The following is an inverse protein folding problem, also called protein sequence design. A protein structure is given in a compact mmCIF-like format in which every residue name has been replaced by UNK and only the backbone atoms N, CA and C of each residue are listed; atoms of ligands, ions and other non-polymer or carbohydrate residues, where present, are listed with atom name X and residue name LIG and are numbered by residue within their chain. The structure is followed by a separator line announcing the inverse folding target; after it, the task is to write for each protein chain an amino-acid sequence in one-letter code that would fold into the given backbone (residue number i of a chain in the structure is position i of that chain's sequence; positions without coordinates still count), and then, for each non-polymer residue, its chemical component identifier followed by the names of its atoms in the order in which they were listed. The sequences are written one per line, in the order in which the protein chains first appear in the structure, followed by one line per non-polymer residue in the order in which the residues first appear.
data_IF_494396576425
#
_entry.id   IF_494396576425
#
_cell.length_a   1.000
_cell.length_b   1.000
_cell.length_c   1.000
_cell.angle_alpha   90.00
_cell.angle_beta   90.00
_cell.angle_gamma   90.00
#
_symmetry.space_group_name_H-M   'P 1'
#
loop_
_entity.id
_entity.type
_entity.pdbx_description
1 polymer ?
#
# COMPACT_ATOMS: atom_id res chain seq x y z
N UNK A 1 3.82 2.24 6.34
CA UNK A 1 4.81 3.16 6.09
C UNK A 1 4.36 5.04 6.47
N UNK A 2 5.35 5.71 7.29
CA UNK A 2 4.48 7.36 6.99
C UNK A 2 4.61 8.23 5.98
N UNK A 3 3.90 8.95 6.13
CA UNK A 3 4.06 9.72 4.99
C UNK A 3 4.97 10.72 4.64
N UNK A 4 5.92 10.95 5.46
CA UNK A 4 7.48 11.21 5.11
C UNK A 4 7.99 10.28 4.51
N UNK A 5 8.24 8.95 4.90
CA UNK A 5 8.52 8.44 3.55
C UNK A 5 8.66 8.20 2.46
N UNK A 6 7.11 8.25 2.43
CA UNK A 6 6.78 7.80 1.07
C UNK A 6 7.04 9.43 0.26
N UNK A 7 7.04 10.67 0.81
CA UNK A 7 7.32 11.68 -0.17
C UNK A 7 8.88 11.83 -0.29
N UNK A 8 9.89 11.17 0.68
CA UNK A 8 10.71 10.96 -0.21
C UNK A 8 11.00 9.72 -0.96
N UNK A 9 10.00 9.22 -1.83
CA UNK A 9 10.22 8.17 -2.61
C UNK A 9 10.36 9.06 -4.09
N UNK A 10 11.17 8.02 -4.62
CA UNK A 10 10.57 9.09 -6.22
C UNK A 10 8.90 8.10 -7.25
N UNK A 11 8.60 9.27 -8.25
CA UNK A 11 6.81 8.50 -8.60
C UNK A 11 7.28 7.00 -8.78
N UNK A 12 8.47 6.67 -9.55
CA UNK A 12 8.63 5.27 -10.06
C UNK A 12 8.50 4.34 -8.70
N UNK A 13 9.29 4.61 -7.68
CA UNK A 13 9.61 3.67 -6.89
C UNK A 13 7.92 4.26 -6.51
N UNK A 14 7.11 5.08 -6.02
CA UNK A 14 5.75 4.93 -5.40
C UNK A 14 5.19 4.17 -6.24
N UNK A 15 5.16 4.02 -7.84
CA UNK A 15 4.04 3.06 -8.79
C UNK A 15 5.12 1.37 -7.82
N UNK A 16 5.56 1.40 -8.45
CA UNK A 16 6.28 -0.03 -8.37
C UNK A 16 6.12 -0.17 -6.35
N UNK A 17 6.08 0.47 -5.80
CA UNK A 17 5.78 -0.06 -4.16
C UNK A 17 4.21 0.25 -3.85
N UNK A 18 3.31 0.51 -4.74
CA UNK A 18 2.28 0.52 -4.89
C UNK A 18 1.69 -0.83 -5.12
N UNK A 19 2.12 -1.46 -6.17
CA UNK A 19 1.85 -2.82 -6.90
C UNK A 19 2.25 -3.28 -5.92
N UNK A 20 3.62 -3.67 -5.13
CA UNK A 20 3.73 -4.61 -4.53
C UNK A 20 2.81 -4.75 -3.51
N UNK A 21 2.36 -3.91 -2.45
CA UNK A 21 1.69 -3.70 -1.69
C UNK A 21 0.20 -4.01 -2.12
N UNK A 22 0.15 -4.13 -3.17
CA UNK A 22 -1.79 -4.57 -3.53
C UNK A 22 -1.67 -6.16 -3.94
N UNK A 23 -0.54 -6.14 -4.10
CA UNK A 23 0.17 -7.52 -4.54
C UNK A 23 -0.54 -8.41 -2.91
N UNK A 24 0.60 -8.05 -1.69
CA UNK A 24 0.46 -8.40 -1.09
C UNK A 24 -0.79 -8.62 -0.29
N UNK A 25 -1.47 -7.22 0.05
CA UNK A 25 -2.49 -7.26 0.38
C UNK A 25 -3.41 -8.60 -0.39
N UNK A 26 -3.57 -8.54 -1.33
CA UNK A 26 -4.00 -9.41 -2.15
C UNK A 26 -4.17 -11.33 -1.50
N UNK A 27 -2.80 -11.38 -1.24
CA UNK A 27 -1.87 -12.58 -0.53
C UNK A 27 -2.39 -12.73 0.66
N UNK A 28 -2.64 -11.26 1.44
CA UNK A 28 -3.01 -11.65 2.97
C UNK A 28 -4.40 -12.28 2.88
N UNK A 29 -5.41 -11.40 2.20
CA UNK A 29 -6.70 -11.55 1.96
C UNK A 29 -7.23 -13.03 1.77
N UNK A 30 -6.74 -13.65 0.70
CA UNK A 30 -6.26 -15.11 0.44
C UNK A 30 -6.19 -15.93 1.29
N UNK A 31 -5.04 -15.80 2.36
CA UNK A 31 -4.57 -16.21 3.20
C UNK A 31 -5.61 -16.16 4.77
N UNK A 32 -6.17 -15.09 4.68
CA UNK A 32 -7.55 -14.88 5.68
C UNK A 32 -8.17 -15.65 5.09
N UNK A 33 -8.93 -15.79 4.15
CA UNK A 33 -10.09 -16.50 4.08
C UNK A 33 -9.89 -17.92 4.34
N UNK A 34 -8.42 -18.84 3.66
CA UNK A 34 -8.02 -19.99 3.78
C UNK A 34 -7.89 -20.37 5.11
N UNK A 35 -7.05 -19.46 6.60
CA UNK A 35 -6.86 -19.63 7.77
C UNK A 35 -7.49 -18.32 8.41
N UNK A 36 -8.67 -18.13 9.01
CA UNK A 36 -8.81 -17.32 9.93
C UNK A 36 -8.17 -16.70 10.73
N UNK A 37 -7.05 -17.28 11.53
CA UNK A 37 -5.90 -16.92 12.39
C UNK A 37 -5.47 -15.90 12.25
N UNK A 38 -5.26 -15.69 10.86
CA UNK A 38 -3.90 -14.53 10.56
C UNK A 38 -4.90 -13.22 11.01
N UNK A 39 -3.89 -12.00 11.32
CA UNK A 39 -4.38 -10.83 11.82
C UNK A 39 -5.14 -9.95 11.31
N UNK A 40 -6.22 -9.60 11.15
CA UNK A 40 -6.74 -8.77 10.35
C UNK A 40 -6.57 -7.30 10.69
N UNK A 41 -5.49 -7.36 11.29
CA UNK A 41 -4.27 -5.62 12.20
C UNK A 41 -3.72 -5.41 10.84
N UNK A 42 -2.96 -6.46 9.98
CA UNK A 42 -2.09 -6.87 9.34
C UNK A 42 -2.34 -5.86 8.01
N UNK A 43 -4.02 -6.96 7.77
CA UNK A 43 -4.36 -6.16 6.18
C UNK A 43 -5.43 -4.72 6.22
N UNK A 44 -5.57 -3.78 7.79
CA UNK A 44 -5.67 -3.16 7.87
C UNK A 44 -4.39 -1.97 7.96
N UNK A 45 -3.31 -2.15 8.30
CA UNK A 45 -1.97 -1.74 8.01
C UNK A 45 -1.81 -1.67 6.28
N UNK A 46 -1.90 -2.62 5.80
CA UNK A 46 -1.60 -2.77 4.40
C UNK A 46 -2.75 -1.82 3.56
N UNK A 47 -4.34 -1.89 3.85
CA UNK A 47 -4.79 -0.90 3.33
C UNK A 47 -4.14 0.48 3.17
N UNK A 48 -3.82 0.63 4.44
CA UNK A 48 -3.76 2.19 5.19
C UNK A 48 -2.08 2.84 3.97
N UNK A 49 -1.33 1.64 4.20
CA UNK A 49 -0.13 1.96 3.32
C UNK A 49 -0.53 2.09 2.02
N UNK A 50 -1.59 1.31 0.63
CA UNK A 50 -1.76 1.33 -0.14
C UNK A 50 -2.31 2.84 -0.49
N UNK A 51 -3.65 3.51 0.63
CA UNK A 51 -4.04 4.32 0.45
C UNK A 51 -3.36 5.92 0.41
N UNK A 52 -2.20 5.75 1.31
CA UNK A 52 -0.96 6.66 1.42
C UNK A 52 -0.88 6.72 -0.17
N UNK A 53 0.23 5.48 -0.44
CA UNK A 53 1.13 5.97 -1.93
C UNK A 53 0.43 6.24 -2.71
N UNK A 54 -1.20 5.52 -3.20
CA UNK A 54 -2.05 5.76 -4.31
C UNK A 54 -2.14 7.73 -4.15
N UNK A 55 -2.50 8.02 -3.04
CA UNK A 55 -2.86 9.36 -2.61
C UNK A 55 -1.45 10.37 -3.40
N UNK A 56 -0.16 9.75 -2.85
CA UNK A 56 0.81 10.52 -3.28
C UNK A 56 1.08 10.75 -4.70
N UNK A 57 0.90 9.57 -5.33
CA UNK A 57 1.09 9.30 -6.67
C UNK A 57 0.21 10.63 -7.45
N UNK A 58 -1.22 10.43 -6.73
CA UNK A 58 -1.91 11.53 -6.99
C UNK A 58 -2.19 12.46 -7.19
N UNK A 59 -1.19 13.13 -5.88
CA UNK A 59 -0.94 14.53 -6.16
C UNK A 59 0.18 14.79 -7.18
N UNK A 60 0.99 13.99 -6.77
CA UNK A 60 2.08 14.54 -8.01
C UNK A 60 1.55 14.83 -9.44
N UNK A 61 0.95 13.70 -9.82
CA UNK A 61 -0.16 13.54 -11.01
C UNK A 61 -0.60 14.90 -11.23
N UNK A 62 -1.15 15.14 -10.22
CA UNK A 62 -2.25 16.63 -10.36
C UNK A 62 -1.17 18.13 -10.59
N UNK A 63 -0.42 18.12 -9.97
CA UNK A 63 0.60 19.43 -9.88
C UNK A 63 1.58 19.29 -10.97
N UNK A 64 1.85 18.46 -11.76
CA UNK A 64 2.79 18.66 -13.15
C UNK A 64 2.60 19.50 -13.74
#
# INVERSE_FOLDING_TARGET
MKAKEIKELTTAEIAERLDAEKAKLNNMKLNHTISPLDNPLHIREARKTIARLATELRQRELTK
#
